data_IF_568210967772
#
_entry.id   IF_568210967772
#
_cell.length_a   1.000
_cell.length_b   1.000
_cell.length_c   1.000
_cell.angle_alpha   90.00
_cell.angle_beta   90.00
_cell.angle_gamma   90.00
#
_symmetry.space_group_name_H-M   'P 1'
#
loop_
_entity.id
_entity.type
_entity.pdbx_description
1 polymer ?
#
# COMPACT_ATOMS: atom_id res chain seq x y z
N UNK A 1 29.63 -7.42 23.42
CA UNK A 1 28.19 -6.59 23.57
C UNK A 1 27.18 -7.78 23.46
N UNK A 2 27.04 -7.73 24.97
CA UNK A 2 25.93 -9.22 24.84
C UNK A 2 24.49 -9.41 24.17
N UNK A 3 24.28 -10.65 23.45
CA UNK A 3 22.91 -10.66 22.79
C UNK A 3 22.06 -10.94 23.48
N UNK A 4 20.96 -10.87 23.83
CA UNK A 4 19.49 -11.39 24.43
C UNK A 4 19.06 -12.41 23.76
N UNK A 5 19.55 -13.55 24.23
CA UNK A 5 18.94 -14.99 23.96
C UNK A 5 17.48 -14.72 24.77
N UNK A 6 16.89 -15.19 24.21
CA UNK A 6 14.86 -15.72 24.64
C UNK A 6 15.39 -16.12 25.84
N UNK A 7 15.74 -16.55 26.87
CA UNK A 7 15.76 -17.45 27.88
C UNK A 7 14.09 -17.71 27.66
N UNK A 8 13.19 -19.15 27.40
CA UNK A 8 12.04 -19.38 27.95
C UNK A 8 12.71 -19.61 29.35
N UNK A 9 12.40 -19.24 30.17
CA UNK A 9 13.02 -19.54 31.76
C UNK A 9 12.21 -20.61 32.25
N UNK A 10 11.18 -21.10 31.52
CA UNK A 10 10.33 -21.99 32.69
C UNK A 10 9.69 -22.78 31.85
N UNK A 11 9.07 -24.10 32.17
CA UNK A 11 8.39 -24.59 30.99
C UNK A 11 6.81 -23.92 31.41
N UNK A 12 6.37 -23.37 32.45
CA UNK A 12 5.37 -22.64 32.56
C UNK A 12 4.55 -21.58 31.62
N UNK A 13 5.92 -21.41 30.85
CA UNK A 13 5.58 -19.78 30.46
C UNK A 13 5.82 -20.79 28.84
N UNK A 14 6.45 -21.33 28.39
CA UNK A 14 6.08 -22.14 27.00
C UNK A 14 4.63 -23.35 26.98
N UNK A 15 3.63 -23.65 27.85
CA UNK A 15 3.03 -23.99 27.94
C UNK A 15 1.70 -23.21 27.89
N UNK A 16 2.38 -22.07 28.03
CA UNK A 16 1.19 -20.66 28.02
C UNK A 16 1.01 -19.84 26.47
N UNK A 17 2.11 -20.05 26.42
CA UNK A 17 2.54 -19.65 24.85
C UNK A 17 2.08 -21.06 23.58
N UNK A 18 2.04 -22.10 24.09
CA UNK A 18 1.18 -23.57 23.35
C UNK A 18 -0.22 -23.24 23.54
N UNK A 19 -0.51 -22.60 24.33
CA UNK A 19 -1.94 -22.58 24.73
C UNK A 19 -2.84 -21.32 24.11
N UNK A 20 -1.97 -19.94 23.94
CA UNK A 20 -2.23 -19.12 23.25
C UNK A 20 -2.25 -19.58 22.08
N UNK A 21 -1.60 -19.65 21.60
CA UNK A 21 -1.36 -20.23 19.36
C UNK A 21 -2.91 -21.18 19.29
N UNK A 22 -2.79 -22.09 20.38
CA UNK A 22 -4.06 -23.17 20.33
C UNK A 22 -5.69 -22.43 20.35
N UNK A 23 -5.48 -21.52 21.05
CA UNK A 23 -6.94 -20.27 21.16
C UNK A 23 -6.74 -19.84 19.82
N UNK A 24 -5.91 -19.10 19.48
CA UNK A 24 -5.85 -18.63 18.09
C UNK A 24 -6.16 -19.21 16.81
N UNK A 25 -5.57 -20.19 16.55
CA UNK A 25 -6.24 -21.55 16.10
C UNK A 25 -7.37 -21.79 15.77
N UNK A 26 -7.97 -22.02 17.13
CA UNK A 26 -9.95 -21.98 17.03
C UNK A 26 -10.34 -21.22 17.25
N UNK A 27 -9.72 -19.73 17.22
CA UNK A 27 -10.41 -18.62 16.95
C UNK A 27 -10.78 -18.56 15.03
N UNK A 28 -9.32 -19.02 14.54
CA UNK A 28 -9.02 -18.85 12.82
C UNK A 28 -10.78 -19.79 12.47
N UNK A 29 -10.62 -20.91 12.82
CA UNK A 29 -11.33 -22.16 12.51
C UNK A 29 -12.73 -21.71 12.76
N UNK A 30 -13.34 -21.31 14.02
CA UNK A 30 -14.23 -20.75 13.82
C UNK A 30 -14.76 -19.36 13.02
N UNK A 31 -13.95 -18.84 12.66
CA UNK A 31 -14.45 -17.70 11.74
C UNK A 31 -14.50 -18.34 10.47
N UNK A 32 -13.71 -19.37 9.70
CA UNK A 32 -13.65 -19.87 8.58
C UNK A 32 -14.82 -20.63 8.80
N UNK A 33 -15.41 -21.08 9.26
CA UNK A 33 -16.78 -21.83 9.62
C UNK A 33 -17.87 -21.03 9.50
N UNK A 34 -17.83 -19.66 10.06
CA UNK A 34 -19.12 -18.74 10.15
C UNK A 34 -18.95 -18.57 8.69
N UNK A 35 -17.95 -18.27 8.45
CA UNK A 35 -18.03 -17.84 6.98
C UNK A 35 -18.45 -18.45 5.97
N UNK A 36 -17.99 -19.71 6.10
CA UNK A 36 -18.39 -21.08 5.19
C UNK A 36 -20.15 -21.16 5.38
N UNK A 37 -20.97 -20.95 6.26
CA UNK A 37 -22.57 -21.30 6.72
C UNK A 37 -22.97 -19.96 6.02
N UNK A 38 -22.33 -18.74 6.08
CA UNK A 38 -22.68 -17.38 5.33
C UNK A 38 -23.07 -18.09 4.28
N UNK A 39 -22.01 -18.34 3.29
CA UNK A 39 -21.93 -19.00 1.90
C UNK A 39 -23.21 -19.58 1.65
N UNK A 40 -23.24 -21.03 2.78
CA UNK A 40 -23.98 -21.98 2.27
C UNK A 40 -25.90 -21.27 2.32
N UNK A 41 -25.99 -20.06 3.06
CA UNK A 41 -27.49 -19.14 3.72
C UNK A 41 -27.46 -18.75 2.01
N UNK A 42 -26.50 -17.69 1.57
CA UNK A 42 -26.69 -17.66 0.15
C UNK A 42 -26.97 -17.92 -1.02
N UNK A 43 -26.42 -19.52 -0.73
CA UNK A 43 -26.70 -20.46 -2.07
C UNK A 43 -28.34 -21.28 -1.77
N UNK A 44 -28.82 -21.17 -0.40
CA UNK A 44 -30.56 -21.68 -0.42
C UNK A 44 -30.60 -21.08 -1.51
N UNK A 45 -31.46 -21.91 -2.08
CA UNK A 45 -32.98 -21.44 -3.40
C UNK A 45 -33.96 -20.55 -2.45
N UNK A 46 -33.76 -19.45 -2.97
CA UNK A 46 -35.20 -18.63 -2.25
C UNK A 46 -36.08 -19.29 -2.71
N UNK A 47 -37.16 -18.82 -1.89
CA UNK A 47 -39.03 -19.75 -1.97
C UNK A 47 -39.50 -18.82 -3.08
N UNK A 48 -40.63 -19.43 -3.88
CA UNK A 48 -40.86 -18.62 -4.82
C UNK A 48 -41.83 -17.05 -4.56
N UNK A 49 -41.86 -17.38 -3.17
CA UNK A 49 -43.28 -16.26 -3.00
C UNK A 49 -42.00 -15.01 -2.43
N UNK A 50 -41.07 -14.50 -2.60
CA UNK A 50 -40.28 -13.17 -2.25
C UNK A 50 -39.31 -12.93 -3.24
N UNK A 51 -39.31 -13.49 -4.25
CA UNK A 51 -39.19 -13.13 -5.41
C UNK A 51 -39.88 -12.02 -6.27
N UNK A 52 -41.31 -12.57 -6.54
CA UNK A 52 -42.72 -11.52 -6.80
C UNK A 52 -42.15 -9.78 -6.10
N UNK A 53 -41.89 -9.91 -5.22
CA UNK A 53 -41.57 -8.82 -4.70
C UNK A 53 -40.44 -7.23 -5.34
N UNK A 54 -39.30 -8.34 -5.65
CA UNK A 54 -37.93 -8.39 -5.92
C UNK A 54 -38.08 -7.50 -7.62
N UNK A 55 -38.99 -8.31 -8.22
CA UNK A 55 -39.09 -7.74 -9.77
C UNK A 55 -40.04 -6.92 -10.18
N UNK A 56 -40.48 -6.37 -9.15
CA UNK A 56 -41.80 -4.98 -9.22
C UNK A 56 -40.57 -3.83 -8.48
N UNK A 57 -39.73 -3.89 -7.98
CA UNK A 57 -38.64 -2.52 -7.79
C UNK A 57 -37.76 -2.37 -8.86
N UNK A 58 -37.64 -3.84 -9.75
CA UNK A 58 -36.20 -3.38 -10.58
C UNK A 58 -36.99 -2.83 -12.00
N UNK A 59 -38.04 -3.31 -12.13
CA UNK A 59 -38.87 -2.84 -13.86
C UNK A 59 -38.94 -1.35 -13.81
N UNK A 60 -38.76 -0.60 -12.25
CA UNK A 60 -39.22 0.66 -12.87
C UNK A 60 -38.10 1.44 -13.12
N UNK A 61 -37.17 1.20 -12.77
CA UNK A 61 -35.73 1.48 -13.14
C UNK A 61 -35.50 1.40 -14.82
N UNK A 62 -36.11 0.25 -15.54
CA UNK A 62 -35.27 0.29 -17.20
C UNK A 62 -36.47 0.55 -18.07
N UNK A 63 -37.59 1.37 -17.89
CA UNK A 63 -38.48 2.27 -18.78
C UNK A 63 -37.84 3.36 -19.15
N UNK A 64 -37.12 4.25 -18.52
CA UNK A 64 -36.34 5.26 -19.24
C UNK A 64 -35.77 5.48 -20.18
N UNK A 65 -34.70 4.73 -20.68
CA UNK A 65 -34.04 4.53 -21.76
C UNK A 65 -34.10 3.56 -22.70
N UNK A 66 -35.38 3.77 -23.36
CA UNK A 66 -35.43 3.37 -25.04
C UNK A 66 -35.97 4.25 -25.58
N UNK A 67 -35.47 4.86 -26.66
CA UNK A 67 -36.37 5.87 -27.90
C UNK A 67 -35.25 6.48 -28.69
N UNK A 68 -35.61 6.51 -29.58
CA UNK A 68 -34.90 6.46 -31.14
C UNK A 68 -33.50 6.09 -31.39
N UNK A 69 -33.33 5.29 -32.58
CA UNK A 69 -34.06 5.93 -33.48
C UNK A 69 -32.73 6.55 -34.29
N UNK A 70 -31.88 6.42 -35.67
CA UNK A 70 -31.96 4.89 -36.77
C UNK A 70 -31.03 5.35 -37.32
N UNK A 71 -30.76 4.50 -38.17
CA UNK A 71 -29.38 4.42 -39.20
C UNK A 71 -28.86 4.95 -40.01
N UNK A 72 -28.20 4.79 -40.94
CA UNK A 72 -27.49 5.44 -42.26
C UNK A 72 -26.01 5.44 -41.65
N UNK A 73 -25.08 5.16 -42.77
CA UNK A 73 -24.96 4.15 -44.08
C UNK A 73 -23.26 4.85 -44.30
N UNK A 74 -22.61 4.45 -45.08
CA UNK A 74 -21.69 4.47 -46.25
C UNK A 74 -20.08 5.67 -45.86
N UNK A 75 -19.25 4.56 -46.44
CA UNK A 75 -18.19 5.74 -46.57
C UNK A 75 -16.72 4.95 -46.33
N UNK A 76 -16.54 4.15 -47.50
CA UNK A 76 -15.27 3.96 -47.44
C UNK A 76 -13.63 4.88 -47.31
N UNK A 77 -12.95 5.14 -46.34
CA UNK A 77 -11.95 5.71 -46.81
C UNK A 77 -10.35 5.24 -46.37
N UNK A 78 -9.80 4.50 -47.39
CA UNK A 78 -8.29 3.74 -47.33
C UNK A 78 -7.37 4.24 -46.63
N UNK A 79 -6.81 4.39 -45.50
CA UNK A 79 -5.85 4.94 -45.36
C UNK A 79 -4.91 3.60 -45.16
N UNK A 80 -3.41 4.25 -46.39
CA UNK A 80 -2.81 3.13 -46.72
C UNK A 80 -1.97 2.37 -44.96
N UNK A 81 -1.56 1.51 -45.25
CA UNK A 81 -0.73 0.87 -43.66
C UNK A 81 0.54 1.07 -43.65
N UNK A 82 0.74 2.27 -43.01
CA UNK A 82 2.17 3.02 -42.53
C UNK A 82 2.89 1.15 -42.00
N UNK A 83 3.81 1.10 -42.41
CA UNK A 83 4.89 0.01 -41.93
C UNK A 83 4.81 0.03 -40.77
N UNK A 84 5.14 -0.98 -40.39
CA UNK A 84 5.08 -0.75 -38.49
C UNK A 84 6.88 -0.90 -38.29
N UNK A 85 7.42 0.24 -37.68
CA UNK A 85 8.61 0.36 -37.58
C UNK A 85 9.53 -1.06 -37.24
N UNK A 86 10.53 -1.63 -37.53
CA UNK A 86 10.96 -2.77 -36.96
C UNK A 86 10.95 -2.74 -35.15
N UNK A 87 10.66 -3.25 -35.00
CA UNK A 87 10.85 -3.36 -33.21
C UNK A 87 12.03 -3.38 -32.80
N UNK A 88 12.51 -2.29 -31.95
CA UNK A 88 13.76 -2.12 -31.58
C UNK A 88 14.76 -3.22 -31.12
N UNK A 89 16.08 -3.56 -31.18
CA UNK A 89 16.05 -5.10 -30.34
C UNK A 89 16.35 -4.38 -29.00
N UNK A 90 15.83 -5.82 -28.17
CA UNK A 90 16.24 -5.60 -26.92
C UNK A 90 17.56 -4.93 -26.32
N UNK A 91 17.02 -3.73 -24.95
CA UNK A 91 18.11 -3.04 -24.90
C UNK A 91 19.15 -3.60 -24.35
N UNK A 92 20.50 -4.43 -24.19
CA UNK A 92 20.89 -4.93 -23.18
C UNK A 92 20.70 -4.49 -21.77
N UNK A 93 20.39 -5.74 -20.68
CA UNK A 93 20.12 -5.17 -19.40
C UNK A 93 20.99 -4.21 -18.41
N UNK A 94 20.34 -3.34 -18.36
CA UNK A 94 20.82 -2.13 -17.53
C UNK A 94 21.89 -2.81 -16.02
N UNK A 95 22.83 -2.58 -16.25
CA UNK A 95 24.24 -3.01 -15.37
C UNK A 95 22.95 -2.97 -13.87
N UNK A 96 23.43 -4.31 -12.96
CA UNK A 96 22.48 -4.68 -11.44
C UNK A 96 23.40 -3.59 -11.11
N UNK A 97 23.08 -2.68 -10.53
CA UNK A 97 23.33 -1.39 -9.27
C UNK A 97 23.12 -2.32 -8.58
N UNK A 98 24.67 -3.03 -7.78
CA UNK A 98 24.82 -3.24 -6.40
C UNK A 98 24.48 -2.08 -5.83
N UNK A 99 23.62 -1.59 -5.09
CA UNK A 99 23.28 -0.86 -4.10
C UNK A 99 24.50 -1.04 -2.50
N UNK A 100 25.51 -0.88 -2.68
CA UNK A 100 26.01 -0.79 -1.22
C UNK A 100 25.50 0.00 -0.32
N UNK A 101 24.55 -0.14 -0.02
CA UNK A 101 24.13 1.08 1.60
C UNK A 101 25.14 1.40 2.28
N UNK A 102 25.55 2.43 2.72
CA UNK A 102 26.16 3.01 3.86
C UNK A 102 25.81 2.85 4.76
N UNK A 103 25.91 2.28 6.36
CA UNK A 103 25.52 1.77 7.54
C UNK A 103 24.79 2.95 7.90
N UNK A 104 23.14 2.19 8.43
CA UNK A 104 22.52 3.95 9.01
C UNK A 104 23.59 4.50 9.73
N UNK A 105 23.40 5.90 10.36
CA UNK A 105 24.41 6.40 11.10
C UNK A 105 23.09 6.40 11.88
N UNK A 106 22.88 5.50 12.76
CA UNK A 106 21.75 5.76 14.00
C UNK A 106 22.80 6.62 14.91
N UNK A 107 22.14 7.57 15.19
CA UNK A 107 21.89 8.48 16.63
C UNK A 107 21.65 7.41 17.89
N UNK A 108 22.36 7.58 19.06
CA UNK A 108 21.75 6.96 19.87
C UNK A 108 20.02 6.72 20.26
N UNK A 109 19.85 5.51 20.48
CA UNK A 109 18.49 5.36 20.58
C UNK A 109 17.39 6.81 21.36
N UNK A 110 16.67 7.21 20.76
CA UNK A 110 15.70 8.29 21.47
C UNK A 110 15.63 8.08 22.15
N UNK A 111 15.95 9.21 23.47
CA UNK A 111 16.19 8.57 24.89
C UNK A 111 14.50 9.00 25.72
N UNK A 112 13.71 8.60 24.82
CA UNK A 112 12.31 8.29 25.60
C UNK A 112 11.65 7.02 24.84
N UNK A 113 12.48 6.50 24.51
CA UNK A 113 11.56 5.40 23.96
C UNK A 113 11.66 3.84 24.81
N UNK A 114 10.69 3.52 25.33
CA UNK A 114 10.38 2.17 25.93
C UNK A 114 11.50 0.70 25.52
N UNK A 115 11.52 -0.09 26.76
CA UNK A 115 12.34 -1.24 26.15
C UNK A 115 10.97 -2.14 25.88
N UNK A 116 11.67 -3.01 24.50
CA UNK A 116 10.38 -3.64 24.12
C UNK A 116 9.16 -3.94 24.49
N UNK A 117 8.20 -3.62 24.52
CA UNK A 117 7.05 -4.76 25.02
C UNK A 117 6.48 -6.10 24.35
N UNK A 118 5.82 -6.73 24.73
CA UNK A 118 6.07 -8.10 23.95
C UNK A 118 5.61 -8.14 22.92
N UNK A 119 4.88 -6.65 21.87
CA UNK A 119 4.89 -6.79 20.66
C UNK A 119 5.06 -5.50 19.85
N UNK A 120 5.50 -4.27 20.88
CA UNK A 120 6.16 -3.21 20.19
C UNK A 120 7.08 -2.22 21.04
N UNK A 121 7.59 -1.35 20.67
CA UNK A 121 8.43 -0.19 21.03
C UNK A 121 7.88 0.85 21.00
N UNK A 122 7.56 2.19 22.40
CA UNK A 122 6.93 3.14 22.32
C UNK A 122 8.02 3.91 22.45
N UNK A 123 7.76 5.22 21.69
CA UNK A 123 9.13 6.42 21.23
C UNK A 123 7.86 7.49 21.32
N UNK A 124 8.55 8.24 21.96
CA UNK A 124 7.77 9.79 21.70
C UNK A 124 8.64 10.32 20.12
N UNK A 125 7.58 10.56 19.23
CA UNK A 125 7.81 11.42 17.85
C UNK A 125 8.45 12.65 18.50
N UNK A 126 9.74 13.43 17.96
CA UNK A 126 10.51 14.72 18.17
C UNK A 126 11.01 15.49 16.98
N UNK A 127 10.59 16.35 17.10
CA UNK A 127 11.39 17.05 15.88
C UNK A 127 13.08 17.15 15.86
N UNK A 128 14.09 16.75 15.03
CA UNK A 128 15.41 16.81 15.10
C UNK A 128 15.77 17.03 14.56
N UNK A 129 17.48 17.60 14.55
CA UNK A 129 18.13 17.87 13.30
C UNK A 129 18.66 16.48 12.85
N UNK A 130 19.24 15.26 13.46
CA UNK A 130 19.68 14.43 13.61
C UNK A 130 18.16 13.18 13.50
N UNK A 131 18.73 12.11 12.50
CA UNK A 131 17.28 11.01 12.17
C UNK A 131 17.48 10.48 13.69
N UNK A 132 15.92 9.97 13.81
CA UNK A 132 15.28 9.03 15.14
C UNK A 132 15.67 7.55 14.88
N UNK A 133 16.87 7.38 15.43
CA UNK A 133 17.13 5.99 15.21
C UNK A 133 16.20 4.90 16.14
N UNK A 134 15.72 3.41 15.90
CA UNK A 134 15.00 2.67 16.90
C UNK A 134 15.34 1.42 16.17
N UNK A 135 16.07 0.71 17.16
CA UNK A 135 16.03 -0.72 16.87
C UNK A 135 15.20 -1.67 17.42
N UNK A 136 14.65 -3.04 16.83
CA UNK A 136 13.80 -3.63 17.74
C UNK A 136 13.29 -4.88 17.04
N UNK A 137 13.51 -5.73 17.95
CA UNK A 137 13.56 -7.53 18.07
C UNK A 137 12.55 -7.26 16.49
N UNK A 138 12.60 -9.17 16.01
CA UNK A 138 11.56 -9.62 14.75
C UNK A 138 10.33 -9.46 15.30
N UNK A 139 9.58 -9.32 14.78
CA UNK A 139 7.72 -9.56 15.43
C UNK A 139 7.41 -8.23 16.26
N UNK A 140 8.20 -7.23 16.23
CA UNK A 140 7.86 -6.01 16.90
C UNK A 140 7.89 -5.01 16.05
N UNK A 141 6.79 -4.47 16.35
CA UNK A 141 6.50 -2.58 15.61
C UNK A 141 7.06 -1.53 16.78
N UNK A 142 7.35 -0.41 16.09
CA UNK A 142 7.82 0.55 17.20
C UNK A 142 6.40 1.89 16.38
N UNK A 143 6.09 1.99 17.71
CA UNK A 143 4.69 3.18 17.55
C UNK A 143 5.81 4.79 18.15
N UNK A 144 5.31 5.80 17.64
CA UNK A 144 5.78 6.96 17.84
C UNK A 144 4.42 7.70 17.78
N UNK A 145 4.55 8.47 19.46
CA UNK A 145 3.34 9.34 19.09
C UNK A 145 4.27 10.82 19.57
N UNK A 146 3.19 11.61 18.77
CA UNK A 146 3.15 13.55 18.71
C UNK A 146 3.32 13.66 20.21
N UNK A 147 3.85 13.88 20.92
CA UNK A 147 3.89 14.48 21.97
C UNK A 147 3.48 15.83 22.38
N UNK A 148 3.65 16.40 21.44
CA UNK A 148 4.17 18.27 21.28
C UNK A 148 2.84 18.76 21.08
N UNK A 149 2.51 20.43 21.04
CA UNK A 149 1.11 21.16 21.04
C UNK A 149 0.98 21.57 19.61
N UNK A 150 2.33 21.18 18.62
CA UNK A 150 2.32 21.72 17.37
C UNK A 150 2.21 20.58 16.31
N UNK A 151 1.90 20.12 14.78
CA UNK A 151 1.99 19.28 13.62
C UNK A 151 3.30 19.55 13.56
N UNK A 152 3.96 17.49 13.33
CA UNK A 152 5.29 17.24 12.97
C UNK A 152 5.35 17.10 11.55
N UNK A 153 6.40 16.96 11.19
CA UNK A 153 6.31 16.49 9.32
C UNK A 153 7.32 15.79 9.45
N UNK A 154 7.58 14.44 8.80
CA UNK A 154 8.07 13.09 8.66
C UNK A 154 8.38 13.57 7.41
N UNK A 155 9.68 13.75 6.58
CA UNK A 155 9.92 13.84 5.74
C UNK A 155 10.39 12.50 5.06
N UNK A 156 11.34 11.71 5.67
CA UNK A 156 12.00 10.22 5.39
C UNK A 156 11.69 9.16 6.22
N UNK A 157 11.76 7.85 5.70
CA UNK A 157 11.69 6.62 6.46
C UNK A 157 12.71 5.79 6.10
N UNK A 158 13.68 5.30 6.67
CA UNK A 158 14.62 4.50 6.27
C UNK A 158 14.45 3.34 7.03
N UNK A 159 14.65 2.20 6.47
CA UNK A 159 15.23 0.91 7.16
C UNK A 159 16.18 0.01 6.98
N UNK A 160 16.71 -0.91 8.02
CA UNK A 160 17.75 -1.66 7.74
C UNK A 160 16.81 -3.11 8.23
N UNK A 161 17.71 -4.00 7.99
CA UNK A 161 17.35 -5.52 8.23
C UNK A 161 18.96 -6.18 7.67
N UNK A 162 19.57 -7.04 8.91
CA UNK A 162 20.65 -8.01 8.57
C UNK A 162 19.95 -9.45 7.57
N UNK A 163 18.67 -9.21 7.18
CA UNK A 163 18.48 -10.17 6.33
C UNK A 163 18.38 -9.83 5.03
N UNK A 164 19.20 -10.73 4.35
CA UNK A 164 20.04 -10.27 3.15
C UNK A 164 19.38 -11.40 1.53
N UNK A 165 18.32 -12.64 2.76
CA UNK A 165 17.98 -13.80 1.89
C UNK A 165 17.07 -13.97 0.88
N UNK A 166 16.36 -12.91 1.95
CA UNK A 166 14.49 -13.22 1.85
C UNK A 166 13.76 -11.68 1.26
N UNK A 167 12.61 -12.48 0.57
CA UNK A 167 12.08 -10.52 0.55
C UNK A 167 11.33 -10.14 1.96
N UNK A 168 11.13 -8.80 2.05
CA UNK A 168 10.46 -8.86 3.09
C UNK A 168 9.99 -7.01 2.76
N UNK A 169 9.53 -6.65 3.41
CA UNK A 169 8.96 -5.17 3.87
C UNK A 169 8.59 -4.35 4.63
N UNK A 170 9.00 -3.35 4.54
CA UNK A 170 8.35 -1.97 5.85
C UNK A 170 7.17 -0.92 5.76
N UNK A 171 6.63 -0.32 6.40
CA UNK A 171 5.41 0.02 6.21
C UNK A 171 5.24 0.59 7.64
N UNK A 172 4.89 2.30 6.89
CA UNK A 172 4.18 3.12 7.83
C UNK A 172 2.79 3.34 7.97
N UNK A 173 2.08 3.47 9.36
CA UNK A 173 0.59 3.84 9.42
C UNK A 173 0.44 4.84 10.10
N UNK A 174 -0.41 5.71 10.05
CA UNK A 174 -0.95 6.95 10.65
C UNK A 174 -2.56 6.46 11.42
N UNK A 175 -2.44 6.97 12.80
CA UNK A 175 -3.19 6.47 13.91
C UNK A 175 -3.64 4.89 14.14
N UNK A 176 -3.63 4.71 13.45
CA UNK A 176 -3.87 2.71 13.31
C UNK A 176 -3.68 2.17 12.46
N UNK A 177 -2.85 0.87 13.20
CA UNK A 177 -1.81 -0.40 12.47
C UNK A 177 -2.63 -1.00 11.49
N UNK A 178 -3.66 -0.13 10.30
CA UNK A 178 -4.07 -1.28 9.13
C UNK A 178 -4.29 -1.06 7.66
N UNK A 179 -4.32 -2.29 7.49
CA UNK A 179 -3.76 -1.96 5.82
C UNK A 179 -4.41 -1.08 4.72
N UNK A 180 -6.17 -1.48 5.27
CA UNK A 180 -7.07 -0.99 5.07
C UNK A 180 -7.60 0.86 5.31
N UNK A 181 -7.29 1.68 4.38
CA UNK A 181 -7.96 3.01 4.93
C UNK A 181 -9.06 3.16 4.75
N UNK A 182 -9.84 4.30 5.28
CA UNK A 182 -11.10 4.79 5.40
C UNK A 182 -11.40 6.12 5.05
N UNK A 183 -10.70 6.66 5.60
CA UNK A 183 -10.14 8.05 5.48
C UNK A 183 -8.67 8.36 5.08
N UNK A 184 -8.57 9.51 4.24
CA UNK A 184 -6.90 10.33 4.12
C UNK A 184 -6.26 10.43 5.49
N UNK A 185 -5.00 10.00 5.23
CA UNK A 185 -4.74 10.15 6.65
C UNK A 185 -3.79 9.16 7.49
N UNK A 186 -4.99 8.01 7.37
CA UNK A 186 -5.00 7.19 8.56
C UNK A 186 -5.00 5.85 7.86
N UNK A 187 -4.40 4.66 8.59
CA UNK A 187 -3.79 3.44 8.08
C UNK A 187 -2.52 3.47 7.23
N UNK A 188 -2.30 2.18 6.69
CA UNK A 188 -0.76 2.74 6.15
C UNK A 188 -1.01 3.58 5.09
N UNK A 189 0.50 4.59 5.19
CA UNK A 189 0.37 5.49 4.60
C UNK A 189 2.02 5.69 3.28
N UNK A 190 2.60 5.11 3.50
CA UNK A 190 3.36 4.14 2.61
C UNK A 190 4.44 3.03 2.90
N UNK A 191 4.55 2.29 1.92
CA UNK A 191 5.73 1.04 2.06
C UNK A 191 6.70 0.88 1.30
N UNK A 192 7.43 0.38 2.20
CA UNK A 192 8.79 -0.25 1.15
C UNK A 192 9.21 -1.34 1.09
N UNK A 193 9.52 -2.10 0.42
CA UNK A 193 9.47 -3.75 0.36
C UNK A 193 11.21 -3.67 0.00
N UNK A 194 12.33 -5.03 -0.41
CA UNK A 194 13.02 -5.08 -0.66
C UNK A 194 13.36 -6.61 -1.27
N UNK A 195 14.38 -6.55 -2.53
CA UNK A 195 14.10 -7.97 -2.91
C UNK A 195 15.64 -8.91 -2.07
N UNK A 196 16.18 -10.27 -2.70
CA UNK A 196 16.86 -10.65 -2.32
C UNK A 196 18.19 -9.82 -2.89
N UNK A 197 19.47 -9.44 -1.70
CA UNK A 197 20.59 -8.94 -2.05
C UNK A 197 20.21 -7.30 -2.01
N UNK A 198 19.44 -7.29 -2.09
CA UNK A 198 18.74 -5.48 -1.75
C UNK A 198 18.64 -4.97 -0.27
N UNK A 199 18.99 -3.68 -0.22
CA UNK A 199 18.09 -2.69 0.93
C UNK A 199 17.43 -2.37 0.80
N UNK A 200 16.33 -1.69 1.44
CA UNK A 200 15.16 -1.19 2.25
C UNK A 200 15.53 0.14 1.68
N UNK A 201 14.47 0.78 0.23
CA UNK A 201 14.41 2.08 -0.68
C UNK A 201 13.71 2.96 0.55
N UNK A 202 14.25 4.03 0.53
CA UNK A 202 13.93 5.56 1.25
C UNK A 202 12.04 5.24 1.41
N UNK A 203 11.29 5.39 1.94
CA UNK A 203 9.97 6.40 2.05
C UNK A 203 10.10 7.64 2.19
N UNK A 204 9.49 8.21 1.02
CA UNK A 204 9.86 9.61 0.94
C UNK A 204 7.95 10.31 0.52
N UNK A 205 7.58 11.10 0.52
CA UNK A 205 6.44 12.22 0.61
C UNK A 205 6.93 13.46 -0.44
N UNK A 206 7.43 13.89 -0.93
CA UNK A 206 8.06 14.81 -1.40
C UNK A 206 9.49 14.99 -1.23
N UNK A 207 10.32 16.15 -2.42
CA UNK A 207 11.26 16.75 -2.41
C UNK A 207 10.95 17.70 -1.13
N UNK A 208 10.39 18.18 -0.90
CA UNK A 208 9.96 19.80 0.06
C UNK A 208 8.50 19.46 1.26
N UNK A 209 8.16 18.75 0.91
CA UNK A 209 6.81 18.18 1.54
C UNK A 209 7.22 16.42 2.41
N UNK A 210 6.39 16.60 3.64
CA UNK A 210 6.72 15.56 4.11
C UNK A 210 4.75 14.79 4.90
N UNK A 211 4.62 13.80 5.82
CA UNK A 211 3.80 13.39 6.22
C UNK A 211 3.75 14.47 7.19
N UNK A 212 2.11 14.85 7.49
CA UNK A 212 1.60 15.51 8.54
C UNK A 212 1.34 14.53 10.22
N UNK A 213 1.97 14.81 11.25
CA UNK A 213 1.80 14.10 11.99
C UNK A 213 0.70 15.23 12.94
N UNK A 214 -0.06 15.14 13.28
CA UNK A 214 -0.98 16.31 14.66
C UNK A 214 -1.04 15.73 15.95
N UNK A 215 -1.05 17.13 16.99
CA UNK A 215 -0.33 17.35 18.24
C UNK A 215 -1.87 15.58 18.48
N UNK A 216 -0.83 14.48 19.72
CA UNK A 216 -1.83 13.25 20.12
C UNK A 216 -1.27 12.48 19.19
N UNK A 217 -1.45 11.97 17.91
CA UNK A 217 -1.38 11.49 16.96
C UNK A 217 -0.42 10.50 17.01
N UNK A 218 -0.45 9.28 16.38
CA UNK A 218 0.31 8.15 16.50
C UNK A 218 1.02 7.66 14.63
N UNK A 219 2.04 6.90 15.10
CA UNK A 219 2.38 6.70 13.78
C UNK A 219 3.66 5.58 13.80
N UNK A 220 2.72 4.62 13.84
CA UNK A 220 3.33 3.03 13.70
C UNK A 220 4.35 2.46 12.37
N UNK A 221 5.89 2.39 12.55
CA UNK A 221 6.47 1.47 11.68
C UNK A 221 6.48 -0.41 12.24
N UNK A 222 6.08 -0.94 11.11
CA UNK A 222 5.60 -1.91 11.14
C UNK A 222 6.76 -2.71 9.84
N UNK A 223 7.38 -3.73 10.20
CA UNK A 223 8.36 -4.44 9.05
C UNK A 223 7.48 -6.28 8.73
N UNK A 224 6.69 -6.30 7.57
CA UNK A 224 6.38 -7.75 7.37
C UNK A 224 7.91 -8.45 6.66
N UNK A 225 7.83 -9.50 7.63
CA UNK A 225 8.83 -10.78 7.44
C UNK A 225 8.52 -11.81 7.77
N UNK A 226 9.17 -12.45 6.94
CA UNK A 226 8.89 -14.15 7.03
C UNK A 226 9.13 -14.51 8.49
N UNK A 227 9.17 -15.96 8.65
CA UNK A 227 9.78 -16.52 9.82
C UNK A 227 11.39 -16.47 10.26
N UNK A 228 12.38 -16.45 11.04
CA UNK A 228 13.35 -16.48 10.89
C UNK A 228 14.81 -15.28 11.34
N UNK A 229 14.00 -13.67 11.99
CA UNK A 229 14.51 -12.67 11.34
C UNK A 229 15.28 -12.30 12.65
N UNK A 230 16.22 -11.40 12.63
CA UNK A 230 16.20 -11.28 14.13
C UNK A 230 16.19 -9.66 14.42
N UNK A 231 15.97 -8.76 13.80
CA UNK A 231 15.27 -7.61 14.25
C UNK A 231 15.37 -6.72 12.92
N UNK A 232 15.09 -5.22 12.97
CA UNK A 232 14.70 -4.11 12.32
C UNK A 232 15.40 -3.09 12.74
N UNK A 233 16.16 -1.99 12.21
CA UNK A 233 16.34 -0.87 12.62
C UNK A 233 16.00 0.49 11.94
N UNK A 234 15.10 1.26 12.27
CA UNK A 234 14.17 2.56 11.62
C UNK A 234 14.97 3.86 11.80
N UNK A 235 15.17 4.23 10.91
CA UNK A 235 15.64 6.34 11.10
C UNK A 235 14.65 6.70 10.32
N UNK A 236 14.20 7.55 11.18
CA UNK A 236 13.21 8.69 10.64
C UNK A 236 13.77 10.26 10.90
N UNK A 237 13.55 10.92 9.52
CA UNK A 237 13.89 12.68 9.58
C UNK A 237 12.34 13.22 10.05
N UNK A 238 12.72 13.88 11.20
CA UNK A 238 11.17 14.80 11.83
C UNK A 238 11.75 16.09 12.00
N UNK A 239 10.52 16.82 11.83
CA UNK A 239 10.43 18.45 11.93
C UNK A 239 9.51 18.78 12.33
N UNK A 240 9.43 20.05 12.58
CA UNK A 240 8.44 21.07 12.82
C UNK A 240 7.34 21.29 11.22
N UNK A 241 6.71 20.74 11.13
CA UNK A 241 5.54 20.80 10.07
C UNK A 241 5.80 22.47 9.54
N UNK A 242 6.54 22.57 7.74
CA UNK A 242 6.66 23.84 7.15
C UNK A 242 5.06 23.40 6.27
N UNK A 243 5.73 22.14 5.72
CA UNK A 243 4.30 21.57 4.39
C UNK A 243 3.99 20.60 3.97
N UNK A 244 3.16 19.89 5.09
CA UNK A 244 2.45 18.97 5.90
C UNK A 244 1.64 18.45 4.66
N UNK A 245 1.63 17.22 4.24
CA UNK A 245 0.21 16.42 3.26
C UNK A 245 0.14 14.91 4.07
N UNK A 246 -1.05 14.78 4.05
CA UNK A 246 -1.51 13.39 4.63
C UNK A 246 -1.27 12.38 2.80
N UNK A 247 -1.08 11.50 3.42
CA UNK A 247 -0.57 10.12 2.24
C UNK A 247 -2.09 9.15 2.68
N UNK A 248 -2.17 9.08 1.30
CA UNK A 248 -3.58 7.59 1.18
C UNK A 248 -3.32 6.81 0.89
N UNK A 249 -3.67 5.72 1.38
CA UNK A 249 -3.28 4.03 0.29
C UNK A 249 -4.66 3.83 -0.38
N UNK A 250 -4.57 3.53 -1.95
CA UNK A 250 -5.99 3.86 -2.09
C UNK A 250 -6.48 1.83 -2.06
N UNK A 251 -7.43 1.88 -1.59
CA UNK A 251 -7.64 0.42 -1.37
C UNK A 251 -7.14 -0.83 -2.08
N UNK A 252 -5.66 -1.60 -1.39
CA UNK A 252 -5.45 -2.78 -2.02
C UNK A 252 -6.31 -3.80 -2.63
N UNK A 253 -6.31 -3.90 -3.59
CA UNK A 253 -7.02 -5.16 -4.34
C UNK A 253 -5.78 -6.25 -3.53
N UNK A 254 -6.58 -6.76 -1.94
CA UNK A 254 -6.10 -7.37 -1.05
C UNK A 254 -6.42 -9.11 -1.50
N UNK A 255 -6.91 -9.66 -2.55
CA UNK A 255 -6.80 -9.72 -3.06
C UNK A 255 -4.92 -10.26 -3.81
N UNK A 256 -4.40 -10.88 -3.70
CA UNK A 256 -3.35 -11.81 -4.08
C UNK A 256 -3.86 -12.27 -5.55
N UNK A 257 -3.23 -11.49 -6.68
CA UNK A 257 -3.66 -11.70 -7.94
C UNK A 257 -2.97 -13.01 -8.37
N UNK A 258 -3.34 -14.64 -8.56
CA UNK A 258 -2.57 -15.47 -9.44
C UNK A 258 -2.77 -15.17 -10.58
N UNK A 259 -1.20 -15.48 -10.92
CA UNK A 259 -0.74 -15.17 -12.57
C UNK A 259 -1.20 -16.13 -13.04
N UNK A 260 -1.06 -16.07 -14.68
CA UNK A 260 -1.74 -17.00 -15.21
C UNK A 260 -0.82 -17.16 -16.43
N UNK A 261 0.17 -16.29 -16.72
CA UNK A 261 1.40 -16.25 -17.59
C UNK A 261 0.48 -15.02 -18.77
N UNK A 262 -0.01 -14.62 -18.69
CA UNK A 262 -0.84 -13.47 -19.00
C UNK A 262 -0.36 -11.57 -18.88
N UNK A 263 -0.79 -10.64 -19.02
CA UNK A 263 -1.34 -9.47 -18.72
C UNK A 263 -2.58 -9.30 -18.24
N UNK A 264 -2.18 -8.87 -16.66
CA UNK A 264 -3.43 -8.72 -16.06
C UNK A 264 -3.56 -7.50 -15.73
N UNK A 265 -4.90 -6.45 -15.82
CA UNK A 265 -5.33 -5.19 -15.31
C UNK A 265 -5.93 -5.48 -14.12
N UNK A 266 -5.24 -4.50 -13.07
CA UNK A 266 -6.02 -4.12 -11.86
C UNK A 266 -6.56 -2.63 -11.67
N UNK A 267 -7.98 -2.35 -11.21
CA UNK A 267 -7.95 -1.26 -10.70
C UNK A 267 -8.53 -0.97 -9.25
N UNK A 268 -7.92 -0.60 -8.36
CA UNK A 268 -8.36 -0.49 -6.88
C UNK A 268 -9.78 0.16 -6.85
N UNK A 269 -10.64 -0.10 -5.97
CA UNK A 269 -11.90 0.62 -5.94
C UNK A 269 -11.69 2.30 -5.55
N UNK A 270 -12.22 3.09 -6.64
CA UNK A 270 -12.37 4.47 -6.64
C UNK A 270 -12.53 5.10 -4.51
N UNK A 271 -11.97 6.10 -4.69
CA UNK A 271 -11.79 6.46 -3.13
C UNK A 271 -12.89 7.95 -3.81
N UNK A 272 -14.27 8.52 -2.68
CA UNK A 272 -14.53 9.43 -2.82
C UNK A 272 -14.05 10.59 -1.71
N UNK A 273 -13.98 11.51 -2.44
CA UNK A 273 -13.34 13.03 -1.69
C UNK A 273 -14.93 13.77 -0.87
N UNK A 274 -15.02 12.59 0.38
CA UNK A 274 -16.44 13.15 1.40
C UNK A 274 -15.94 13.49 2.24
N UNK A 275 -14.68 14.64 2.12
CA UNK A 275 -15.20 16.01 2.82
C UNK A 275 -15.56 17.22 2.36
N UNK A 276 -15.96 18.29 3.17
CA UNK A 276 -16.53 19.26 2.72
C UNK A 276 -15.68 20.39 2.20
N UNK A 277 -14.46 20.17 1.89
CA UNK A 277 -13.68 20.70 1.33
C UNK A 277 -12.58 20.80 -0.42
N UNK A 278 -12.42 21.20 -1.50
CA UNK A 278 -11.19 20.57 -2.00
C UNK A 278 -10.03 20.32 -1.72
N UNK A 279 -9.57 18.91 -2.47
CA UNK A 279 -7.88 18.17 -1.64
C UNK A 279 -7.16 18.15 -2.89
N UNK A 280 -5.66 18.40 -2.74
CA UNK A 280 -5.06 18.36 -3.63
C UNK A 280 -3.85 17.34 -3.73
N UNK A 281 -4.07 16.53 -5.25
CA UNK A 281 -3.34 15.45 -5.21
C UNK A 281 -2.04 15.77 -6.15
N UNK A 282 -0.82 15.56 -5.89
CA UNK A 282 0.19 15.68 -6.35
C UNK A 282 1.48 15.09 -6.34
N UNK A 283 0.77 13.68 -6.23
CA UNK A 283 2.11 12.53 -6.37
C UNK A 283 1.58 10.97 -5.42
N UNK A 284 1.96 10.07 -6.19
CA UNK A 284 1.90 8.95 -6.20
C UNK A 284 3.25 8.16 -6.24
N UNK A 285 2.86 7.02 -5.42
CA UNK A 285 4.23 6.14 -5.46
C UNK A 285 3.22 4.35 -5.26
N UNK A 286 3.16 3.66 -6.41
CA UNK A 286 3.05 2.25 -7.28
C UNK A 286 3.41 1.69 -6.84
N UNK A 287 4.05 0.43 -6.43
CA UNK A 287 4.98 -0.71 -6.43
C UNK A 287 3.97 -1.92 -6.64
N UNK A 288 4.44 -2.83 -7.44
CA UNK A 288 3.97 -4.21 -7.50
C UNK A 288 5.00 -5.23 -6.96
N UNK A 289 4.19 -6.49 -6.54
CA UNK A 289 5.41 -7.35 -5.77
C UNK A 289 5.05 -8.61 -6.72
N UNK A 290 5.78 -9.22 -6.91
CA UNK A 290 5.96 -10.71 -7.64
C UNK A 290 7.59 -11.81 -7.11
N UNK A 291 6.63 -12.86 -6.96
CA UNK A 291 7.40 -13.81 -6.36
C UNK A 291 8.64 -14.95 -6.89
N UNK A 292 8.42 -14.20 -8.74
CA UNK A 292 9.02 -14.72 -9.91
C UNK A 292 9.68 -13.88 -10.62
N UNK A 293 9.47 -12.56 -10.18
CA UNK A 293 10.51 -11.50 -11.85
C UNK A 293 11.51 -11.77 -11.26
N UNK A 294 11.21 -11.88 -12.75
CA UNK A 294 13.02 -11.65 -13.28
C UNK A 294 12.95 -10.40 -14.27
N UNK A 295 11.85 -9.66 -14.71
CA UNK A 295 11.61 -8.54 -14.59
C UNK A 295 12.14 -7.74 -12.89
N UNK A 296 13.20 -7.26 -13.29
CA UNK A 296 13.94 -6.32 -11.87
C UNK A 296 12.63 -5.77 -10.69
N UNK A 297 13.29 -5.71 -9.98
CA UNK A 297 12.87 -5.13 -8.11
C UNK A 297 11.52 -4.44 -8.26
N UNK A 298 10.30 -4.67 -7.98
CA UNK A 298 8.96 -4.24 -7.89
C UNK A 298 8.29 -2.96 -9.08
N UNK A 299 8.68 -3.59 -10.04
CA UNK A 299 8.29 -2.52 -11.14
C UNK A 299 6.81 -3.20 -11.65
N UNK A 300 6.34 -2.78 -12.19
CA UNK A 300 5.00 -3.25 -13.32
C UNK A 300 5.35 -3.22 -14.94
N UNK A 301 5.36 -4.00 -15.15
CA UNK A 301 5.98 -4.68 -16.58
C UNK A 301 4.63 -3.73 -17.71
N UNK A 302 3.41 -3.68 -17.18
CA UNK A 302 2.57 -2.86 -17.93
C UNK A 302 2.20 -1.61 -17.33
N UNK A 303 1.12 -0.38 -17.81
CA UNK A 303 1.11 0.54 -17.70
C UNK A 303 0.65 0.91 -16.12
N UNK A 304 0.64 1.90 -15.31
CA UNK A 304 0.43 2.26 -14.35
C UNK A 304 -0.14 3.89 -14.52
N UNK A 305 -1.41 3.35 -13.82
CA UNK A 305 -2.42 4.62 -13.79
C UNK A 305 -2.78 5.70 -12.49
N UNK A 306 -3.15 6.77 -12.89
CA UNK A 306 -3.76 7.55 -11.68
C UNK A 306 -5.08 8.24 -12.38
N UNK A 307 -6.25 8.26 -11.53
CA UNK A 307 -7.36 8.66 -12.65
C UNK A 307 -8.12 9.55 -10.98
N UNK A 308 -8.51 10.74 -11.77
CA UNK A 308 -9.33 11.66 -11.07
C UNK A 308 -10.50 11.89 -11.94
N UNK A 309 -11.72 11.23 -11.08
CA UNK A 309 -13.12 10.96 -11.73
C UNK A 309 -13.91 12.47 -11.11
N UNK A 310 -14.82 13.12 -12.06
CA UNK A 310 -15.64 14.08 -11.40
C UNK A 310 -17.24 13.17 -10.67
N UNK A 311 -18.18 13.47 -10.17
CA UNK A 311 -19.30 12.72 -9.45
C UNK A 311 -19.78 12.48 -10.46
N UNK A 312 -19.94 12.57 -11.42
CA UNK A 312 -20.83 11.89 -12.47
C UNK A 312 -20.23 10.62 -13.11
N UNK A 313 -18.93 10.40 -12.91
CA UNK A 313 -17.89 9.21 -12.98
C UNK A 313 -16.99 9.84 -14.52
N UNK A 314 -17.19 10.92 -14.80
CA UNK A 314 -16.01 11.47 -16.12
C UNK A 314 -14.86 11.36 -15.75
N UNK A 315 -13.67 10.82 -16.41
CA UNK A 315 -12.34 10.82 -16.17
C UNK A 315 -11.81 12.55 -16.46
N UNK A 316 -11.65 13.31 -15.35
CA UNK A 316 -11.50 14.89 -15.40
C UNK A 316 -9.37 14.83 -15.66
N UNK A 317 -8.78 13.96 -14.90
CA UNK A 317 -7.41 13.93 -15.01
C UNK A 317 -7.15 12.55 -15.03
N UNK A 318 -5.90 12.17 -15.75
CA UNK A 318 -5.28 10.73 -15.73
C UNK A 318 -3.82 10.85 -15.90
N UNK A 319 -3.13 9.75 -15.53
CA UNK A 319 -1.40 10.61 -15.15
C UNK A 319 -0.85 8.96 -15.29
N UNK A 320 -0.40 8.38 -16.77
CA UNK A 320 0.17 7.41 -16.82
C UNK A 320 1.84 7.51 -17.21
N UNK A 321 2.63 8.06 -16.82
CA UNK A 321 3.86 8.21 -16.59
C UNK A 321 4.57 7.05 -16.37
N UNK A 322 5.49 6.78 -17.29
CA UNK A 322 6.09 5.20 -16.90
C UNK A 322 7.02 5.54 -15.51
N UNK A 323 7.22 6.28 -15.24
CA UNK A 323 7.56 6.57 -14.02
C UNK A 323 6.60 5.69 -12.75
N UNK A 324 5.51 6.10 -12.60
CA UNK A 324 4.39 5.18 -11.66
C UNK A 324 4.60 3.95 -12.02
N UNK A 325 5.61 3.26 -13.07
CA UNK A 325 5.71 1.74 -12.79
C UNK A 325 6.85 1.10 -12.20
N UNK A 326 7.82 1.63 -11.56
CA UNK A 326 8.82 1.72 -10.91
C UNK A 326 8.44 2.06 -9.67
N UNK A 327 8.88 1.34 -8.77
CA UNK A 327 9.04 1.72 -7.08
C UNK A 327 9.69 3.04 -7.19
N UNK A 328 8.97 4.04 -6.21
CA UNK A 328 9.67 5.20 -6.02
C UNK A 328 8.24 6.54 -5.58
N UNK A 329 8.72 7.40 -5.53
CA UNK A 329 8.25 8.94 -5.70
C UNK A 329 7.95 9.20 -6.99
N UNK A 330 6.49 9.16 -7.33
CA UNK A 330 6.53 10.26 -8.73
C UNK A 330 6.01 11.55 -8.28
N UNK A 331 6.32 12.40 -8.11
CA UNK A 331 5.61 13.96 -8.31
C UNK A 331 5.01 14.46 -9.67
N UNK A 332 3.17 15.10 -9.53
CA UNK A 332 3.02 15.38 -10.72
C UNK A 332 2.40 16.80 -10.23
N UNK A 333 2.05 17.58 -11.37
CA UNK A 333 1.16 19.02 -11.37
C UNK A 333 0.19 18.74 -10.25
N UNK A 334 0.05 19.25 -9.45
CA UNK A 334 -1.72 19.38 -8.27
C UNK A 334 -3.33 19.29 -8.97
N UNK A 335 -3.47 18.10 -8.80
CA UNK A 335 -4.54 18.25 -9.33
C UNK A 335 -5.51 18.30 -7.96
N UNK A 336 -6.78 19.43 -8.23
CA UNK A 336 -7.79 19.34 -7.00
C UNK A 336 -9.27 18.32 -7.32
N UNK A 337 -8.82 17.82 -6.37
CA UNK A 337 -10.11 16.83 -6.25
C UNK A 337 -11.13 17.58 -5.14
N UNK A 338 -12.12 18.17 -5.84
CA UNK A 338 -13.09 18.67 -5.43
C UNK A 338 -14.57 17.57 -4.74
N UNK A 339 -15.41 17.62 -3.87
CA UNK A 339 -15.95 17.25 -2.89
C UNK A 339 -17.02 16.20 -3.99
N UNK A 340 -16.75 15.16 -3.26
CA UNK A 340 -17.64 14.10 -3.81
C UNK A 340 -16.87 13.96 -5.33
N UNK A 341 -15.71 14.07 -6.05
CA UNK A 341 -15.34 13.83 -7.10
C UNK A 341 -14.41 12.20 -6.34
N UNK A 342 -13.73 11.86 -7.63
CA UNK A 342 -12.96 10.12 -6.83
C UNK A 342 -11.71 10.18 -7.58
N UNK A 343 -11.28 9.52 -6.64
CA UNK A 343 -9.65 9.09 -7.32
C UNK A 343 -9.50 7.38 -7.22
N UNK A 344 -8.97 7.12 -8.57
CA UNK A 344 -8.55 5.91 -8.80
C UNK A 344 -7.08 5.53 -9.10
N UNK A 345 -6.58 4.33 -8.98
CA UNK A 345 -5.22 3.91 -9.56
C UNK A 345 -5.63 2.57 -10.23
N UNK A 346 -4.51 1.85 -10.99
CA UNK A 346 -4.52 0.96 -11.70
C UNK A 346 -3.36 0.41 -11.91
N UNK A 347 -2.98 -0.81 -12.09
CA UNK A 347 -1.94 -0.99 -12.62
C UNK A 347 -1.96 -2.34 -13.21
N UNK A 348 -1.12 -2.32 -14.15
CA UNK A 348 -0.74 -3.47 -15.35
C UNK A 348 0.46 -4.28 -14.69
N UNK A 349 -0.26 -5.72 -14.98
CA UNK A 349 1.85 -6.13 -14.68
C UNK A 349 1.47 -8.20 -15.46
N UNK A 350 2.40 -8.64 -15.73
CA UNK A 350 2.11 -9.65 -16.42
C UNK A 350 3.40 -10.82 -15.72
N UNK A 351 2.98 -11.83 -15.15
CA UNK A 351 3.78 -12.88 -14.26
C UNK A 351 3.40 -14.22 -14.85
N UNK A 352 4.44 -14.93 -14.31
CA UNK A 352 4.47 -16.40 -14.95
C UNK A 352 3.58 -17.44 -13.94
N UNK A 353 2.72 -18.12 -14.32
CA UNK A 353 2.24 -19.36 -13.26
C UNK A 353 3.13 -20.13 -12.27
N UNK A 354 3.37 -20.47 -11.32
CA UNK A 354 2.03 -19.61 -10.25
C UNK A 354 2.63 -18.75 -9.44
N UNK A 355 3.36 -17.67 -9.61
CA UNK A 355 3.51 -16.67 -9.11
C UNK A 355 2.24 -16.18 -8.65
N UNK A 356 2.23 -14.93 -7.83
CA UNK A 356 1.59 -13.79 -7.40
C UNK A 356 2.04 -12.60 -7.50
N UNK A 357 0.77 -11.89 -7.52
CA UNK A 357 1.50 -10.08 -7.74
C UNK A 357 0.20 -9.18 -6.50
N UNK A 358 1.08 -8.73 -6.38
CA UNK A 358 -0.03 -7.40 -5.47
C UNK A 358 0.59 -6.32 -6.11
N UNK A 359 0.16 -5.06 -5.98
CA UNK A 359 0.21 -3.67 -5.83
C UNK A 359 -0.94 -2.49 -4.72
N UNK A 360 0.36 -1.44 -4.63
CA UNK A 360 -0.80 -0.54 -4.06
C UNK A 360 -0.23 0.89 -4.50
N UNK A 361 -1.26 1.91 -4.36
CA UNK A 361 -0.93 3.20 -4.74
C UNK A 361 -0.85 4.46 -3.56
N UNK A 362 0.40 4.70 -2.97
CA UNK A 362 0.04 5.77 -1.96
C UNK A 362 -0.16 7.43 -2.82
N UNK A 363 -1.13 7.89 -2.55
CA UNK A 363 -1.77 9.38 -2.68
C UNK A 363 -1.15 10.11 -1.66
N UNK A 364 -1.02 11.54 -2.48
CA UNK A 364 -0.62 12.47 -1.70
C UNK A 364 -1.70 13.89 -1.49
N UNK A 365 -2.03 13.90 -0.49
CA UNK A 365 -3.28 14.90 -0.53
C UNK A 365 -3.23 16.23 0.65
N UNK A 366 -3.16 17.27 0.30
CA UNK A 366 -3.21 18.57 1.57
C UNK A 366 -4.51 18.94 1.45
#
# INVERSE_FOLDING_TARGET
MNGATYHVTTPAQLDRYREEQRRAEERLARSVERTGQLGRAMCAKPSPARMKRALSVLALSALAACGGGGGGGGGGGGFAPIAAAPASAPVDEAPAAHFVAEPLKLNPVNPGCTSALDTHVECPLIANDEPIGVGVPAGTYVKFTNKTDGYLQIDSIQAATAETRLWSEYCAYVGELVTGQHRPGVGEVGCSSKQIGENYPTIRWGANTGLSIAPGEVIYLNSHTEPGYTGHTYAMSVRAQTTGLHAWRQPQQDAVIYCDGQQQSTAGTPWRNETDRDLHLSGASIYSESANSSAGPNTLNGPACIYVMTADGSTKYQNCDAALRSRGEVSFPAVTIAPGEYVSAQGVNSCSAPAVWDWAAFLRVW
#
